data_IF_531991191641
#
_entry.id   IF_531991191641
#
_cell.length_a   1.000
_cell.length_b   1.000
_cell.length_c   1.000
_cell.angle_alpha   90.00
_cell.angle_beta   90.00
_cell.angle_gamma   90.00
#
_symmetry.space_group_name_H-M   'P 1'
#
loop_
_entity.id
_entity.type
_entity.pdbx_description
1 polymer ?
#
# COMPACT_ATOMS: atom_id res chain seq x y z
N UNK A 1 -3.35 7.33 -21.88
CA UNK A 1 -3.19 6.93 -20.59
C UNK A 1 -2.57 6.35 -19.40
N UNK A 2 -2.09 6.35 -17.80
CA UNK A 2 -1.40 6.46 -16.98
C UNK A 2 -0.89 4.70 -17.22
N UNK A 3 0.79 4.56 -16.88
CA UNK A 3 0.95 3.51 -16.39
C UNK A 3 0.24 2.60 -15.39
N UNK A 4 -0.08 3.62 -14.18
CA UNK A 4 -0.78 2.99 -13.04
C UNK A 4 -1.83 2.27 -13.42
N UNK A 5 -2.43 2.28 -14.43
CA UNK A 5 -3.93 1.49 -14.66
C UNK A 5 -2.82 -0.24 -14.91
N UNK A 6 -2.13 0.00 -15.93
CA UNK A 6 -1.39 -1.41 -15.93
C UNK A 6 -0.73 -2.17 -14.16
N UNK A 7 -0.27 -1.18 -13.54
CA UNK A 7 0.55 -1.35 -12.26
C UNK A 7 -0.63 -2.08 -11.49
N UNK A 8 -0.92 -2.02 -11.79
CA UNK A 8 -2.91 -2.23 -10.64
C UNK A 8 -3.69 -3.44 -11.16
N UNK A 9 -3.54 -3.17 -12.99
CA UNK A 9 -4.29 -4.72 -13.04
C UNK A 9 -3.17 -6.06 -12.83
N UNK A 10 -2.37 -5.83 -13.04
CA UNK A 10 -1.12 -6.74 -12.66
C UNK A 10 -0.74 -7.22 -11.37
N UNK A 11 -0.98 -6.29 -10.76
CA UNK A 11 -1.24 -6.69 -8.68
C UNK A 11 -2.06 -7.43 -8.63
N UNK A 12 -3.81 -7.35 -9.43
CA UNK A 12 -4.56 -7.71 -8.87
C UNK A 12 -4.44 -9.23 -9.68
N UNK A 13 -3.94 -9.29 -10.55
CA UNK A 13 -3.73 -10.45 -11.34
C UNK A 13 -2.57 -11.79 -10.72
N UNK A 14 -1.64 -10.66 -10.34
CA UNK A 14 -0.92 -11.62 -9.31
C UNK A 14 -1.47 -12.15 -8.12
N UNK A 15 -2.49 -11.65 -7.55
CA UNK A 15 -3.02 -11.58 -6.02
C UNK A 15 -4.20 -12.73 -6.59
N UNK A 16 -4.84 -13.11 -7.62
CA UNK A 16 -5.99 -14.00 -8.13
C UNK A 16 -5.93 -13.70 -9.04
N UNK A 17 -4.78 -14.67 -10.14
CA UNK A 17 -4.87 -15.12 -11.66
C UNK A 17 -5.88 -15.46 -12.52
N UNK A 18 -7.32 -15.90 -11.95
CA UNK A 18 -8.56 -16.60 -12.51
C UNK A 18 -9.47 -15.29 -12.73
N UNK A 19 -8.99 -14.31 -11.90
CA UNK A 19 -10.12 -12.93 -12.64
C UNK A 19 -10.43 -12.96 -13.38
N UNK A 20 -11.88 -12.96 -13.81
CA UNK A 20 -12.38 -11.78 -15.53
C UNK A 20 -12.34 -10.92 -15.66
N UNK A 21 -12.44 -10.24 -16.49
CA UNK A 21 -12.00 -8.86 -16.79
C UNK A 21 -13.38 -7.87 -16.15
N UNK A 22 -14.57 -8.45 -15.70
CA UNK A 22 -15.83 -7.81 -15.07
C UNK A 22 -15.42 -7.97 -13.68
N UNK A 23 -14.78 -8.93 -13.34
CA UNK A 23 -14.62 -8.79 -11.39
C UNK A 23 -13.11 -7.66 -11.87
N UNK A 24 -12.28 -7.71 -12.41
CA UNK A 24 -10.92 -6.68 -12.52
C UNK A 24 -11.81 -5.21 -13.08
N UNK A 25 -12.49 -5.49 -13.18
CA UNK A 25 -13.55 -4.14 -13.64
C UNK A 25 -14.17 -3.67 -12.11
N UNK A 26 -14.90 -4.11 -11.54
CA UNK A 26 -15.27 -3.69 -10.17
C UNK A 26 -14.38 -3.63 -8.93
N UNK A 27 -13.32 -4.62 -9.29
CA UNK A 27 -12.43 -4.53 -7.98
C UNK A 27 -11.32 -3.60 -7.99
N UNK A 28 -11.43 -2.41 -9.37
CA UNK A 28 -9.98 -1.49 -9.70
C UNK A 28 -10.75 -0.55 -9.77
N UNK A 29 -12.45 0.00 -9.72
CA UNK A 29 -13.01 0.81 -10.15
C UNK A 29 -13.10 1.51 -11.15
N UNK A 30 -12.70 0.82 -12.91
CA UNK A 30 -12.54 0.56 -13.69
C UNK A 30 -13.23 0.50 -14.90
N UNK A 31 -13.69 1.51 -15.73
CA UNK A 31 -15.00 0.45 -16.92
C UNK A 31 -14.14 -0.24 -17.65
N UNK A 32 -15.35 -1.48 -17.87
CA UNK A 32 -14.52 -2.79 -18.68
C UNK A 32 -13.91 -1.89 -19.96
N UNK A 33 -14.12 -1.49 -20.85
CA UNK A 33 -13.72 -0.70 -21.91
C UNK A 33 -12.19 -0.34 -21.59
N UNK A 34 -11.91 -0.03 -20.22
CA UNK A 34 -10.55 1.21 -19.98
C UNK A 34 -9.79 -0.73 -19.48
N UNK A 35 -10.11 -1.78 -18.66
CA UNK A 35 -9.94 -2.94 -18.60
C UNK A 35 -9.42 -3.32 -19.48
N UNK A 36 -10.16 -3.39 -20.79
CA UNK A 36 -10.11 -4.29 -22.06
C UNK A 36 -8.67 -3.81 -22.63
N UNK A 37 -8.73 -2.47 -22.93
CA UNK A 37 -7.64 -1.85 -23.83
C UNK A 37 -6.04 -1.57 -22.48
N UNK A 38 -6.60 -1.78 -21.52
CA UNK A 38 -4.92 -1.93 -20.95
C UNK A 38 -4.43 -3.37 -20.40
N UNK A 39 -5.30 -4.61 -20.60
CA UNK A 39 -4.99 -5.47 -20.68
C UNK A 39 -4.40 -6.02 -22.35
N UNK A 40 -5.06 -5.45 -23.59
CA UNK A 40 -4.69 -5.47 -24.48
C UNK A 40 -2.94 -4.74 -24.76
N UNK A 41 -2.46 -4.04 -23.96
CA UNK A 41 -1.45 -2.96 -24.18
C UNK A 41 -0.96 -3.96 -23.31
N UNK A 42 -0.81 -4.75 -22.69
CA UNK A 42 0.13 -5.23 -21.15
C UNK A 42 0.48 -6.80 -21.98
N UNK A 43 -0.32 -7.10 -22.97
CA UNK A 43 -0.34 -8.41 -23.70
C UNK A 43 0.97 -7.78 -24.62
N UNK A 44 0.62 -6.76 -25.59
CA UNK A 44 1.56 -6.14 -26.47
C UNK A 44 2.60 -5.50 -25.76
N UNK A 45 2.64 -5.70 -24.75
CA UNK A 45 4.37 -4.94 -23.90
C UNK A 45 4.56 -6.20 -23.63
N UNK A 46 4.23 -7.83 -23.62
CA UNK A 46 4.90 -8.58 -23.30
C UNK A 46 5.06 -8.96 -21.14
N UNK A 47 3.81 -8.33 -20.66
CA UNK A 47 3.71 -8.04 -19.96
C UNK A 47 2.59 -8.75 -18.82
N UNK A 48 1.56 -9.15 -19.99
CA UNK A 48 1.32 -10.54 -19.51
C UNK A 48 1.26 -11.51 -20.84
N UNK A 49 0.31 -13.01 -20.35
CA UNK A 49 0.22 -13.82 -21.39
C UNK A 49 -1.05 -14.66 -21.32
N UNK A 50 -1.82 -14.80 -22.76
CA UNK A 50 -2.83 -15.85 -22.18
C UNK A 50 -2.47 -16.81 -22.43
N UNK A 51 -3.32 -17.33 -21.62
CA UNK A 51 -3.18 -19.23 -21.63
C UNK A 51 -4.84 -19.39 -21.68
N UNK A 52 -4.48 -20.67 -21.53
CA UNK A 52 -6.16 -21.58 -21.66
C UNK A 52 -7.02 -21.25 -20.62
N UNK A 53 -6.09 -21.15 -19.04
CA UNK A 53 -7.09 -20.38 -17.72
C UNK A 53 -6.87 -19.53 -17.71
N UNK A 54 -6.60 -18.57 -18.45
CA UNK A 54 -6.62 -17.38 -17.98
C UNK A 54 -5.46 -16.39 -18.40
N UNK A 55 -5.66 -15.05 -17.64
CA UNK A 55 -4.30 -14.49 -17.90
C UNK A 55 -2.99 -14.68 -16.57
N UNK A 56 -1.76 -14.29 -16.95
CA UNK A 56 -0.55 -14.34 -16.41
C UNK A 56 0.11 -13.46 -16.50
N UNK A 57 0.58 -12.50 -15.36
CA UNK A 57 1.96 -12.36 -15.24
C UNK A 57 3.39 -12.70 -15.62
N UNK A 58 3.91 -11.96 -16.88
CA UNK A 58 5.12 -12.58 -16.97
C UNK A 58 6.25 -12.10 -16.05
N UNK A 59 7.52 -12.80 -16.59
CA UNK A 59 8.76 -12.45 -15.53
C UNK A 59 8.99 -10.95 -16.52
N UNK A 60 8.89 -10.28 -17.56
CA UNK A 60 8.89 -9.02 -17.77
C UNK A 60 7.99 -8.08 -17.23
N UNK A 61 7.09 -8.76 -17.00
CA UNK A 61 5.73 -8.06 -16.25
C UNK A 61 6.03 -7.79 -14.76
N UNK A 62 6.53 -9.23 -14.18
CA UNK A 62 7.35 -8.80 -12.99
C UNK A 62 8.56 -7.58 -12.55
N UNK A 63 9.12 -7.18 -13.64
CA UNK A 63 9.79 -6.36 -13.81
C UNK A 63 9.78 -5.11 -13.69
N UNK A 64 8.62 -5.04 -14.56
CA UNK A 64 8.38 -3.59 -15.10
C UNK A 64 7.19 -3.36 -13.26
N UNK A 65 7.19 -4.25 -12.60
CA UNK A 65 6.44 -4.27 -10.93
C UNK A 65 7.19 -3.48 -10.19
N UNK A 66 8.25 -4.16 -10.44
CA UNK A 66 9.83 -3.94 -9.04
C UNK A 66 10.07 -2.57 -8.79
N UNK A 67 9.54 -1.63 -9.43
CA UNK A 67 9.87 -0.25 -9.32
C UNK A 67 8.69 0.61 -8.37
N UNK A 68 7.60 -0.20 -8.14
CA UNK A 68 6.09 0.06 -7.65
C UNK A 68 5.94 -0.82 -6.59
N UNK A 69 7.12 -1.65 -6.16
CA UNK A 69 6.97 -2.26 -4.65
C UNK A 69 7.52 -1.20 -3.81
N UNK A 70 6.44 -0.83 -2.61
CA UNK A 70 6.90 -0.25 -1.44
C UNK A 70 8.22 -0.96 -0.98
N UNK A 71 8.81 0.00 -0.63
CA UNK A 71 9.88 -0.41 0.49
C UNK A 71 10.45 0.05 1.80
N UNK A 72 9.21 1.75 1.89
CA UNK A 72 9.69 2.20 2.84
C UNK A 72 8.03 2.56 2.96
N UNK A 73 8.34 3.19 4.43
CA UNK A 73 6.79 3.93 5.10
C UNK A 73 7.32 5.36 5.70
N UNK A 74 6.58 6.17 6.18
CA UNK A 74 6.87 7.52 6.09
C UNK A 74 5.41 8.01 7.57
N UNK A 75 5.46 8.21 8.95
CA UNK A 75 4.40 8.13 9.82
C UNK A 75 4.62 9.73 10.16
N UNK A 76 3.25 10.19 10.04
CA UNK A 76 3.49 11.46 10.15
C UNK A 76 2.91 11.79 11.69
N UNK A 77 4.01 11.74 12.51
CA UNK A 77 3.45 11.80 14.23
C UNK A 77 4.08 13.16 14.90
N UNK A 78 4.14 14.07 13.49
CA UNK A 78 4.49 15.72 14.18
C UNK A 78 2.82 15.97 14.74
N UNK A 79 1.68 15.19 14.81
CA UNK A 79 0.60 15.70 15.48
C UNK A 79 0.49 16.54 17.28
N UNK A 80 -0.18 16.72 17.38
CA UNK A 80 -0.48 17.31 18.60
C UNK A 80 -2.44 16.85 18.92
N UNK A 81 -2.35 16.11 19.58
CA UNK A 81 -3.67 15.51 20.53
C UNK A 81 -3.81 16.14 21.59
N UNK A 82 -4.91 17.36 21.44
CA UNK A 82 -5.69 17.79 22.88
C UNK A 82 -6.77 16.87 23.17
N UNK A 83 -6.36 16.53 24.55
CA UNK A 83 -8.18 16.00 25.47
C UNK A 83 -8.88 16.88 25.01
N UNK A 84 -10.35 17.04 24.55
CA UNK A 84 -11.30 17.69 24.38
C UNK A 84 -11.83 17.44 26.38
N UNK A 85 -11.43 16.29 27.49
CA UNK A 85 -11.56 16.54 28.18
C UNK A 85 -10.55 16.98 29.79
N UNK A 86 -9.63 17.63 29.17
CA UNK A 86 -8.88 18.04 29.67
C UNK A 86 -7.70 17.41 30.62
N UNK A 87 -7.41 16.45 30.93
CA UNK A 87 -7.26 15.26 31.83
C UNK A 87 -6.02 14.50 31.49
N UNK A 88 -5.62 14.37 30.09
CA UNK A 88 -4.35 14.01 29.51
C UNK A 88 -2.69 15.03 29.71
N UNK A 89 -1.99 14.19 30.48
CA UNK A 89 -0.41 15.08 30.50
C UNK A 89 -0.06 14.99 29.00
N UNK A 90 0.42 16.04 29.07
CA UNK A 90 0.98 16.42 27.51
C UNK A 90 2.27 15.10 26.63
N UNK A 91 1.30 14.65 25.76
CA UNK A 91 1.40 13.11 25.55
C UNK A 91 1.92 13.55 23.90
N UNK A 92 2.50 13.33 22.88
CA UNK A 92 2.54 12.91 21.38
C UNK A 92 1.64 12.29 20.75
N UNK A 93 0.83 12.93 20.02
CA UNK A 93 -0.40 11.70 19.50
C UNK A 93 0.02 10.32 18.75
N UNK A 94 1.37 10.13 18.70
CA UNK A 94 1.55 8.89 18.13
C UNK A 94 1.41 8.05 19.51
N UNK A 95 1.80 8.28 20.67
CA UNK A 95 1.66 7.52 22.26
C UNK A 95 0.36 7.52 22.41
N UNK A 96 -0.86 7.65 22.12
CA UNK A 96 -2.17 7.07 22.37
C UNK A 96 -2.27 6.09 22.90
N UNK A 97 -3.18 5.55 23.82
CA UNK A 97 -3.00 4.36 23.99
C UNK A 97 -4.25 4.17 23.59
N UNK A 98 -4.51 2.36 22.93
CA UNK A 98 -5.73 1.88 22.13
C UNK A 98 -5.87 0.59 22.61
N UNK A 99 -6.59 0.37 23.64
CA UNK A 99 -6.75 -1.31 24.04
C UNK A 99 -5.29 -1.76 25.31
N UNK A 100 -4.69 -0.67 25.18
CA UNK A 100 -3.29 -1.39 26.31
C UNK A 100 -2.20 -1.23 25.37
N UNK A 101 -2.35 -0.71 24.27
CA UNK A 101 -1.00 -0.55 23.28
C UNK A 101 -0.72 0.96 23.13
N UNK A 102 0.45 1.07 22.76
CA UNK A 102 0.77 2.10 22.42
C UNK A 102 0.58 2.23 20.54
N UNK A 103 -0.13 3.15 20.05
CA UNK A 103 -0.22 3.09 18.44
C UNK A 103 0.69 2.91 17.67
N UNK A 104 2.08 4.38 18.54
CA UNK A 104 3.08 4.65 16.96
C UNK A 104 3.74 2.91 17.00
N UNK A 105 3.88 2.32 18.82
CA UNK A 105 4.56 0.71 18.19
C UNK A 105 4.38 -0.36 17.83
N UNK A 106 2.38 0.09 17.82
CA UNK A 106 1.73 -1.19 16.77
C UNK A 106 1.48 -0.40 15.45
N UNK A 107 1.58 0.49 15.09
CA UNK A 107 2.20 0.80 13.50
C UNK A 107 3.88 0.22 12.91
N UNK A 108 4.56 0.66 13.65
CA UNK A 108 6.04 0.27 13.77
C UNK A 108 5.93 -1.46 13.27
N UNK A 109 5.65 -2.29 13.82
CA UNK A 109 5.23 -3.21 14.19
C UNK A 109 4.65 -4.22 13.16
N UNK A 110 3.05 -3.68 12.58
CA UNK A 110 2.74 -4.02 11.22
C UNK A 110 2.97 -3.68 10.12
N UNK A 111 3.97 -2.76 9.91
CA UNK A 111 4.55 -2.85 8.82
C UNK A 111 5.70 -3.11 8.83
N UNK A 112 6.51 -3.85 10.13
CA UNK A 112 7.48 -4.38 9.75
C UNK A 112 7.22 -5.87 9.79
N UNK A 113 5.54 -6.60 9.87
CA UNK A 113 5.09 -7.58 9.33
C UNK A 113 5.31 -8.02 7.81
N UNK A 114 5.00 -6.95 7.15
CA UNK A 114 4.52 -6.57 6.24
C UNK A 114 5.77 -6.37 5.27
N UNK A 115 7.02 -6.72 6.09
CA UNK A 115 8.22 -6.50 5.28
C UNK A 115 8.99 -5.27 4.88
N UNK A 116 8.54 -3.91 5.86
CA UNK A 116 8.70 -2.73 5.63
C UNK A 116 9.58 -2.24 6.86
N UNK A 117 10.98 -1.89 6.59
CA UNK A 117 11.51 -2.29 7.48
C UNK A 117 12.30 -0.54 7.54
N UNK A 118 12.63 -0.21 6.27
CA UNK A 118 12.98 1.57 6.30
C UNK A 118 11.14 2.45 6.89
N UNK A 119 11.34 2.46 8.08
CA UNK A 119 10.17 3.79 8.32
C UNK A 119 11.15 4.84 9.17
N UNK A 120 10.49 5.95 8.51
CA UNK A 120 10.73 6.96 8.74
C UNK A 120 9.51 7.87 9.58
N UNK A 121 9.59 8.10 11.08
CA UNK A 121 9.02 9.06 11.86
C UNK A 121 9.08 10.62 11.71
N UNK A 122 8.26 11.27 11.09
CA UNK A 122 8.32 12.67 11.15
C UNK A 122 7.50 12.87 12.48
N UNK A 123 8.57 13.54 13.53
CA UNK A 123 7.99 13.42 14.96
C UNK A 123 8.52 15.83 15.00
N UNK A 124 7.47 15.85 15.65
CA UNK A 124 7.66 17.44 16.11
C UNK A 124 7.54 17.90 17.36
N UNK A 125 6.14 18.32 18.13
CA UNK A 125 6.33 18.80 19.09
C UNK A 125 6.53 17.29 20.07
N UNK A 126 7.70 17.34 21.45
CA UNK A 126 7.91 16.35 21.91
C UNK A 126 8.68 15.54 21.61
N UNK A 127 9.61 15.58 20.44
CA UNK A 127 10.18 14.50 19.64
C UNK A 127 10.97 13.56 20.72
N UNK A 128 11.56 14.41 21.52
CA UNK A 128 12.39 12.93 22.73
C UNK A 128 11.43 11.89 23.01
N UNK A 129 10.72 12.24 23.29
CA UNK A 129 9.84 10.92 23.61
C UNK A 129 9.94 9.92 22.56
N UNK A 130 9.97 10.06 21.51
CA UNK A 130 10.40 8.96 20.66
C UNK A 130 11.92 8.57 20.30
N UNK A 131 12.92 9.34 20.94
CA UNK A 131 14.11 8.42 21.02
C UNK A 131 14.34 7.01 21.56
N UNK A 132 12.98 6.13 22.05
CA UNK A 132 13.19 4.63 22.32
C UNK A 132 13.06 4.08 21.19
N UNK A 133 12.39 4.28 19.95
CA UNK A 133 12.01 3.58 18.79
C UNK A 133 12.83 3.10 18.14
#
# INVERSE_FOLDING_TARGET
>A
MSQGNTVIILRELLKDPQQTQRNLAATCGMSLGTINRVIQRALDQHYLLRLDDGLRVTDEGLVFLEPYKVKNAIVLAAGFTSSALGTVDEIPGGFLKVKGEIMIERQIEQLQDRGIFDITLVVGYQMEAYDYL
#
